data_IF_010608824071
#
_entry.id   IF_010608824071
#
_cell.length_a   1.000
_cell.length_b   1.000
_cell.length_c   1.000
_cell.angle_alpha   90.00
_cell.angle_beta   90.00
_cell.angle_gamma   90.00
#
_symmetry.space_group_name_H-M   'P 1'
#
loop_
_entity.id
_entity.type
_entity.pdbx_description
1 polymer ?
#
# COMPACT_ATOMS: atom_id res chain seq x y z
N UNK A 1 -7.79 -8.95 -45.75
CA UNK A 1 -7.59 -9.79 -44.85
C UNK A 1 -7.98 -8.82 -43.38
N UNK A 2 -8.82 -8.89 -42.68
CA UNK A 2 -8.65 -8.00 -41.19
C UNK A 2 -7.97 -8.77 -40.67
N UNK A 3 -6.61 -8.03 -40.36
CA UNK A 3 -5.51 -8.47 -39.20
C UNK A 3 -6.56 -8.37 -37.69
N UNK A 4 -6.61 -9.83 -37.51
CA UNK A 4 -7.63 -9.47 -36.12
C UNK A 4 -6.07 -9.17 -35.78
N UNK A 5 -5.44 -9.21 -34.91
CA UNK A 5 -4.60 -7.90 -33.86
C UNK A 5 -5.34 -9.31 -32.55
N UNK A 6 -4.47 -10.32 -32.46
CA UNK A 6 -4.69 -10.76 -31.28
C UNK A 6 -4.40 -10.80 -30.03
N UNK A 7 -5.11 -9.18 -29.58
CA UNK A 7 -4.93 -8.56 -28.89
C UNK A 7 -5.90 -8.87 -27.47
N UNK A 8 -5.36 -10.05 -26.45
CA UNK A 8 -5.82 -10.20 -25.30
C UNK A 8 -5.70 -9.77 -24.02
N UNK A 9 -6.73 -8.51 -24.01
CA UNK A 9 -6.55 -7.49 -23.18
C UNK A 9 -6.55 -8.28 -21.42
N UNK A 10 -5.31 -7.73 -20.63
CA UNK A 10 -5.59 -8.24 -19.46
C UNK A 10 -5.60 -6.70 -18.65
N UNK A 11 -6.32 -6.85 -17.96
CA UNK A 11 -6.67 -5.41 -17.09
C UNK A 11 -6.90 -5.93 -15.44
N UNK A 12 -6.42 -4.89 -14.27
CA UNK A 12 -6.13 -4.98 -13.04
C UNK A 12 -6.69 -4.32 -12.61
N UNK A 13 -8.13 -4.20 -11.61
CA UNK A 13 -8.77 -3.23 -10.95
C UNK A 13 -8.21 -3.52 -9.28
N UNK A 14 -8.01 -2.17 -8.87
CA UNK A 14 -8.28 -2.50 -7.00
C UNK A 14 -9.11 -1.83 -6.75
N UNK A 15 -10.08 -2.40 -5.27
CA UNK A 15 -10.57 -1.93 -4.79
C UNK A 15 -10.43 -1.99 -3.41
N UNK A 16 -10.87 -1.29 -2.31
CA UNK A 16 -11.21 0.70 -2.64
C UNK A 16 -9.98 1.15 -3.31
N UNK A 17 -10.47 1.80 -4.68
CA UNK A 17 -10.17 3.03 -5.47
C UNK A 17 -9.44 4.34 -4.74
N UNK A 18 -8.22 4.58 -4.23
CA UNK A 18 -7.92 5.66 -3.49
C UNK A 18 -6.47 5.54 -2.80
N UNK A 19 -6.96 6.39 -1.32
CA UNK A 19 -5.68 6.32 -0.80
C UNK A 19 -6.12 5.09 0.13
N UNK A 20 -5.52 4.05 0.38
CA UNK A 20 -5.47 3.21 1.18
C UNK A 20 -4.55 3.19 2.13
N UNK A 21 -5.47 3.47 3.43
CA UNK A 21 -5.17 3.21 4.46
C UNK A 21 -4.79 2.13 5.34
N UNK A 22 -3.84 2.32 5.61
CA UNK A 22 -2.91 1.09 6.50
C UNK A 22 -3.87 0.30 7.85
N UNK A 23 -3.95 -1.10 7.75
CA UNK A 23 -5.19 -2.01 8.49
C UNK A 23 -6.04 -2.33 7.10
N UNK A 24 -6.67 -1.43 6.39
CA UNK A 24 -7.40 -1.71 6.04
C UNK A 24 -7.40 -3.05 5.05
N UNK A 25 -8.26 -3.46 4.57
CA UNK A 25 -8.74 -4.59 3.40
C UNK A 25 -8.58 -4.18 2.31
N UNK A 26 -7.71 -4.80 1.11
CA UNK A 26 -7.70 -4.19 -0.56
C UNK A 26 -7.55 -5.96 -0.96
N UNK A 27 -8.46 -5.51 -2.32
CA UNK A 27 -9.29 -6.76 -3.20
C UNK A 27 -8.61 -6.10 -4.40
N UNK A 28 -7.37 -6.82 -4.93
CA UNK A 28 -7.50 -6.33 -6.66
C UNK A 28 -7.77 -7.58 -7.47
N UNK A 29 -8.54 -7.31 -8.03
CA UNK A 29 -9.06 -8.41 -9.11
C UNK A 29 -8.50 -7.91 -10.86
N UNK A 30 -8.29 -9.25 -11.52
CA UNK A 30 -8.08 -9.63 -12.42
C UNK A 30 -8.83 -9.88 -13.58
N UNK A 31 -8.41 -9.33 -14.63
CA UNK A 31 -9.95 -9.49 -16.16
C UNK A 31 -9.59 -9.43 -17.23
N UNK A 32 -9.53 -10.76 -18.11
CA UNK A 32 -8.73 -10.94 -19.18
C UNK A 32 -9.59 -11.17 -20.55
N UNK A 33 -9.94 -10.87 -20.98
CA UNK A 33 -10.86 -11.00 -22.48
C UNK A 33 -10.19 -12.31 -23.54
N UNK A 34 -9.60 -13.34 -22.72
CA UNK A 34 -8.94 -14.57 -23.25
C UNK A 34 -9.91 -15.60 -24.31
N UNK A 35 -9.86 -15.15 -25.25
CA UNK A 35 -10.55 -16.51 -25.92
C UNK A 35 -9.28 -17.80 -26.69
N UNK A 36 -9.28 -18.94 -26.51
CA UNK A 36 -9.63 -19.65 -25.10
C UNK A 36 -9.86 -19.22 -23.45
N UNK A 37 -10.37 -19.97 -22.68
CA UNK A 37 -10.49 -19.01 -21.34
C UNK A 37 -9.69 -19.51 -20.85
N UNK A 38 -8.99 -18.05 -19.55
CA UNK A 38 -7.54 -18.01 -18.93
C UNK A 38 -7.58 -19.58 -17.70
N UNK A 39 -6.52 -20.13 -17.59
CA UNK A 39 -6.95 -21.34 -16.69
C UNK A 39 -6.07 -21.04 -15.83
N UNK A 40 -5.29 -20.40 -15.55
CA UNK A 40 -4.21 -19.70 -14.52
C UNK A 40 -4.28 -18.22 -14.42
N UNK A 41 -4.55 -17.31 -13.06
CA UNK A 41 -4.07 -16.21 -12.89
C UNK A 41 -2.92 -16.27 -11.76
N UNK A 42 -1.54 -15.54 -11.91
CA UNK A 42 -0.51 -15.31 -10.97
C UNK A 42 0.11 -13.85 -10.74
N UNK A 43 -0.77 -13.51 -9.25
CA UNK A 43 -0.25 -12.49 -8.98
C UNK A 43 1.36 -12.10 -8.69
N UNK A 44 1.84 -11.03 -9.39
CA UNK A 44 3.16 -10.30 -9.19
C UNK A 44 3.08 -9.03 -8.42
N UNK A 45 3.95 -8.91 -7.36
CA UNK A 45 3.98 -7.58 -6.41
C UNK A 45 6.04 -7.17 -7.27
N UNK A 46 5.92 -6.18 -7.97
CA UNK A 46 7.18 -5.91 -9.05
C UNK A 46 8.08 -7.36 -9.39
N UNK A 47 8.54 -7.98 -8.73
CA UNK A 47 9.39 -9.04 -9.34
C UNK A 47 8.94 -10.61 -9.02
N UNK A 48 8.30 -10.34 -7.51
CA UNK A 48 7.70 -11.55 -6.65
C UNK A 48 6.53 -12.01 -6.69
N UNK A 49 5.94 -13.45 -6.98
CA UNK A 49 4.78 -13.95 -6.93
C UNK A 49 4.40 -14.12 -5.40
N UNK A 50 3.47 -13.41 -5.83
CA UNK A 50 2.22 -13.04 -4.02
C UNK A 50 1.41 -13.83 -3.91
N UNK A 51 0.59 -14.35 -4.66
CA UNK A 51 -0.69 -15.33 -5.38
C UNK A 51 -1.05 -15.69 -6.40
N UNK A 52 -2.10 -16.49 -6.37
CA UNK A 52 -2.86 -16.78 -7.64
C UNK A 52 -4.61 -16.87 -7.47
N UNK A 53 -4.77 -16.88 -8.91
CA UNK A 53 -6.27 -16.77 -8.76
C UNK A 53 -6.69 -15.37 -9.37
N UNK A 54 -7.90 -15.46 -9.65
CA UNK A 54 -8.39 -14.23 -10.02
C UNK A 54 -8.48 -12.69 -9.43
N UNK A 55 -8.81 -12.83 -8.19
CA UNK A 55 -8.71 -12.13 -7.15
C UNK A 55 -7.86 -12.21 -6.01
N UNK A 56 -7.19 -11.40 -5.73
CA UNK A 56 -6.25 -11.43 -5.11
C UNK A 56 -6.39 -9.90 -3.30
N UNK A 57 -6.98 -10.84 -2.45
CA UNK A 57 -7.30 -9.76 -0.95
C UNK A 57 -6.45 -9.80 -0.02
N UNK A 58 -5.55 -8.83 0.34
CA UNK A 58 -4.69 -8.67 1.30
C UNK A 58 -5.69 -7.80 2.88
N UNK A 59 -5.59 -8.99 3.95
CA UNK A 59 -6.34 -8.16 4.96
C UNK A 59 -5.66 -7.37 5.65
N UNK A 60 -5.60 -6.50 6.69
CA UNK A 60 -4.75 -5.67 6.97
C UNK A 60 -3.43 -5.18 6.53
N UNK A 61 -3.46 -4.29 5.54
CA UNK A 61 -2.60 -3.89 4.12
C UNK A 61 -1.59 -3.26 4.96
N UNK A 62 -0.11 -3.58 4.83
CA UNK A 62 0.64 -2.47 5.54
C UNK A 62 1.26 -1.33 4.68
N UNK A 63 1.94 -0.34 4.98
CA UNK A 63 2.93 0.22 4.11
C UNK A 63 3.92 -0.46 3.22
N UNK A 64 4.45 -1.43 3.78
CA UNK A 64 5.41 -2.34 3.40
C UNK A 64 4.82 -3.38 1.96
N UNK A 65 3.45 -3.50 1.69
CA UNK A 65 2.50 -3.96 0.71
C UNK A 65 2.44 -2.88 -0.64
N UNK A 66 2.82 -1.32 -0.29
CA UNK A 66 2.73 -0.42 -1.27
C UNK A 66 4.05 -0.98 -2.14
N UNK A 67 3.84 -0.69 -3.22
CA UNK A 67 4.40 -0.91 -4.60
C UNK A 67 3.57 -1.11 -6.23
N UNK A 68 4.29 -1.88 -7.10
CA UNK A 68 3.71 -2.22 -8.24
C UNK A 68 2.95 -3.37 -8.82
N UNK A 69 1.73 -3.83 -8.65
CA UNK A 69 1.40 -5.12 -8.69
C UNK A 69 1.20 -5.68 -10.03
N UNK A 70 1.16 -6.66 -10.59
CA UNK A 70 0.86 -7.09 -12.49
C UNK A 70 0.67 -8.65 -11.98
N UNK A 71 -1.01 -8.66 -12.72
CA UNK A 71 -1.25 -10.08 -13.01
C UNK A 71 -1.15 -10.78 -14.22
N UNK A 72 -0.46 -12.13 -13.96
CA UNK A 72 -0.09 -13.08 -14.91
C UNK A 72 -1.52 -13.55 -15.59
N UNK A 73 -1.79 -13.80 -16.58
CA UNK A 73 -3.08 -14.42 -17.36
C UNK A 73 -2.33 -15.52 -17.51
N UNK A 74 -2.38 -16.94 -17.78
CA UNK A 74 -1.95 -17.96 -18.42
C UNK A 74 -3.29 -18.98 -19.08
N UNK A 75 -2.82 -19.26 -20.78
CA UNK A 75 -3.95 -19.71 -21.67
C UNK A 75 -3.35 -20.59 -22.42
N UNK A 76 -3.56 -21.91 -22.93
CA UNK A 76 -3.47 -22.61 -24.47
C UNK A 76 -2.79 -21.89 -25.05
N UNK A 77 -3.17 -20.74 -25.45
CA UNK A 77 -1.97 -19.91 -26.40
C UNK A 77 -1.43 -19.04 -26.03
N UNK A 78 -0.67 -19.41 -24.50
CA UNK A 78 -0.12 -18.65 -24.08
C UNK A 78 0.09 -18.24 -22.89
N UNK A 79 1.46 -16.87 -22.17
CA UNK A 79 0.82 -16.25 -20.99
C UNK A 79 0.61 -14.66 -21.48
N UNK A 80 0.13 -13.87 -20.78
CA UNK A 80 0.17 -12.48 -20.84
C UNK A 80 0.23 -11.74 -19.66
N UNK A 81 0.68 -10.59 -19.27
CA UNK A 81 1.07 -9.60 -18.21
C UNK A 81 0.20 -8.18 -18.31
N UNK A 82 -0.58 -8.17 -17.53
CA UNK A 82 -1.21 -6.70 -17.25
C UNK A 82 -0.49 -5.72 -17.36
N UNK A 83 -1.15 -4.76 -17.31
CA UNK A 83 -0.63 -3.19 -17.22
C UNK A 83 -0.36 -3.13 -15.57
N UNK A 84 1.04 -3.22 -14.97
CA UNK A 84 1.27 -2.28 -13.54
C UNK A 84 0.66 -1.78 -12.90
N UNK A 85 -0.09 -1.59 -11.78
CA UNK A 85 -1.20 -0.91 -11.02
C UNK A 85 -0.18 -0.53 -9.81
N UNK A 86 0.19 0.43 -9.38
CA UNK A 86 0.84 1.28 -8.08
C UNK A 86 -0.54 1.30 -7.20
N UNK A 87 -0.09 0.34 -5.78
CA UNK A 87 -1.06 0.47 -4.94
C UNK A 87 0.09 1.33 -3.89
N UNK A 88 -0.90 2.12 -3.58
CA UNK A 88 -0.07 2.93 -2.47
C UNK A 88 -0.65 3.31 -1.27
N UNK A 89 -0.59 2.71 0.40
CA UNK A 89 -0.45 2.33 1.24
C UNK A 89 -0.36 3.56 1.96
N UNK A 90 -1.13 4.85 2.53
CA UNK A 90 -0.67 5.78 3.35
C UNK A 90 -0.95 4.90 5.26
N UNK A 91 0.27 5.16 5.49
CA UNK A 91 0.50 5.03 7.11
C UNK A 91 -0.17 6.21 7.61
N UNK A 92 -1.66 5.84 8.86
CA UNK A 92 -2.27 6.63 9.67
C UNK A 92 -0.91 6.83 10.39
N UNK A 93 -0.50 8.21 10.86
CA UNK A 93 0.27 9.16 11.90
C UNK A 93 -0.45 9.14 12.92
N UNK A 94 0.02 8.10 13.82
CA UNK A 94 -0.99 8.49 15.36
C UNK A 94 -0.05 9.69 16.05
N UNK A 95 -0.72 10.30 15.93
CA UNK A 95 -0.41 11.61 16.91
C UNK A 95 -0.60 10.75 18.60
N UNK A 96 0.19 10.58 19.31
CA UNK A 96 0.23 10.40 20.34
C UNK A 96 0.67 11.74 21.12
N UNK A 97 -0.16 12.53 21.91
CA UNK A 97 0.16 13.54 22.72
C UNK A 97 0.07 13.13 24.46
N UNK A 98 1.60 13.24 25.12
CA UNK A 98 1.95 12.80 26.32
C UNK A 98 1.78 14.15 26.92
N UNK A 99 0.40 14.24 27.84
CA UNK A 99 0.21 15.04 28.69
C UNK A 99 0.92 14.34 30.16
N UNK A 100 1.77 14.85 31.27
CA UNK A 100 2.64 14.23 32.11
C UNK A 100 1.48 14.61 33.07
N UNK A 101 0.73 13.83 33.91
CA UNK A 101 -0.31 13.95 34.57
C UNK A 101 0.78 13.89 35.72
N UNK A 102 1.27 14.65 36.67
CA UNK A 102 2.26 14.62 37.66
C UNK A 102 1.49 15.97 38.00
N UNK A 103 1.21 15.74 39.56
CA UNK A 103 0.50 16.70 40.86
C UNK A 103 2.10 17.56 41.20
N UNK A 104 2.57 18.46 40.04
CA UNK A 104 3.79 19.24 40.32
C UNK A 104 3.88 20.42 39.34
N UNK A 105 3.48 21.97 40.12
CA UNK A 105 3.80 23.06 38.94
C UNK A 105 5.01 23.35 38.54
N UNK A 106 5.52 22.63 37.22
CA UNK A 106 6.72 22.85 36.56
C UNK A 106 6.45 23.51 35.37
N UNK A 107 6.84 24.84 35.78
CA UNK A 107 7.40 26.00 34.80
C UNK A 107 6.99 25.90 33.05
N UNK A 108 6.04 26.92 32.72
CA UNK A 108 5.90 26.73 31.28
C UNK A 108 7.19 26.75 30.31
N UNK A 109 7.73 25.63 30.26
CA UNK A 109 8.77 25.68 29.05
C UNK A 109 8.91 24.23 28.18
N UNK A 110 7.82 24.32 27.52
CA UNK A 110 7.90 23.69 26.01
C UNK A 110 8.97 22.67 25.52
N UNK A 111 8.88 21.68 26.39
CA UNK A 111 8.72 20.15 25.82
C UNK A 111 7.85 19.26 25.46
N UNK A 112 6.70 19.61 24.60
CA UNK A 112 5.89 18.67 24.69
C UNK A 112 6.22 18.12 22.89
N UNK A 113 6.34 16.56 23.18
CA UNK A 113 7.18 15.25 22.73
C UNK A 113 5.54 14.77 21.77
N UNK A 114 5.59 15.40 20.81
CA UNK A 114 5.14 14.20 19.84
C UNK A 114 5.14 13.25 19.02
N UNK A 115 4.72 11.99 19.54
CA UNK A 115 5.60 10.93 18.56
C UNK A 115 4.57 10.36 17.80
N UNK A 116 5.01 10.32 16.25
CA UNK A 116 4.51 10.10 15.13
C UNK A 116 4.76 8.50 14.93
N UNK A 117 3.61 7.68 15.11
CA UNK A 117 3.92 5.85 14.55
C UNK A 117 3.21 5.61 13.75
N UNK A 118 4.02 5.18 12.79
CA UNK A 118 3.92 4.40 11.60
C UNK A 118 3.80 3.02 12.03
N UNK A 119 3.56 1.87 12.16
CA UNK A 119 2.96 0.73 12.45
C UNK A 119 4.50 0.05 11.62
N UNK A 120 3.87 0.28 9.91
CA UNK A 120 4.94 0.07 9.21
C UNK A 120 6.13 -0.21 8.96
N UNK A 121 6.75 1.48 9.12
CA UNK A 121 7.94 1.94 9.13
C UNK A 121 8.90 1.45 10.38
N UNK A 122 9.84 0.45 10.25
CA UNK A 122 10.93 0.44 11.37
C UNK A 122 11.57 1.35 11.89
N UNK A 123 10.99 3.16 11.36
CA UNK A 123 11.82 3.90 11.74
C UNK A 123 10.26 4.44 12.81
N UNK A 124 11.23 4.93 13.78
CA UNK A 124 10.45 5.81 15.00
C UNK A 124 10.87 6.99 14.40
N UNK A 125 10.37 7.82 13.81
CA UNK A 125 10.05 9.60 13.47
C UNK A 125 9.70 10.10 14.76
N UNK A 126 10.65 10.34 15.82
CA UNK A 126 10.41 11.45 16.57
C UNK A 126 10.66 12.77 16.42
N UNK A 127 9.76 13.94 16.85
CA UNK A 127 9.57 14.91 16.54
C UNK A 127 9.74 15.98 17.98
N UNK A 128 10.37 17.19 17.97
CA UNK A 128 10.65 17.53 18.94
C UNK A 128 9.51 19.32 18.44
N UNK A 129 8.98 19.71 19.62
CA UNK A 129 8.17 20.67 19.18
C UNK A 129 8.91 22.05 19.95
N UNK A 130 9.60 22.31 19.07
CA UNK A 130 10.24 24.21 19.74
C UNK A 130 9.29 25.32 19.50
N UNK A 131 9.20 25.73 20.09
CA UNK A 131 7.98 27.19 20.43
C UNK A 131 9.20 28.43 19.67
N UNK A 132 8.95 29.05 18.55
CA UNK A 132 7.61 29.17 17.43
C UNK A 132 7.66 28.00 17.20
N UNK A 133 6.55 27.56 16.80
CA UNK A 133 5.99 25.96 15.74
C UNK A 133 6.98 26.26 14.63
N UNK A 134 8.17 25.39 14.85
CA UNK A 134 8.89 24.54 14.10
C UNK A 134 8.96 23.04 14.08
N UNK A 135 8.53 22.31 13.25
CA UNK A 135 8.73 20.69 13.15
C UNK A 135 10.29 20.22 12.54
N UNK A 136 11.26 20.20 13.84
CA UNK A 136 12.17 19.89 13.00
C UNK A 136 12.04 17.96 13.12
N UNK A 137 13.00 17.59 11.86
CA UNK A 137 13.11 15.91 12.00
C UNK A 137 14.17 15.54 12.43
N UNK A 138 14.44 14.68 13.74
CA UNK A 138 15.84 14.49 13.95
C UNK A 138 15.38 12.94 13.25
N UNK A 139 16.12 12.42 12.87
CA UNK A 139 16.52 11.28 12.59
C UNK A 139 17.72 10.29 13.69
N UNK A 140 17.33 9.17 14.13
CA UNK A 140 18.20 8.42 14.69
C UNK A 140 18.93 7.29 14.29
#
# INVERSE_FOLDING_TARGET
LRTVENTHSVSVSISPSGGIVEGSSVTLTCSSDGDPPVENYTWFKGSSSVGTGGTYSIPNISSEDSGEYTCQSRNELGERRSTAVSLNVLCTLMMFYYIPFGPFPETLNSQKSCFVFCRSSKERLSFSLQFPVVLRLSNS
#
